data_IF_420601148074
#
_entry.id   IF_420601148074
#
_cell.length_a   1.000
_cell.length_b   1.000
_cell.length_c   1.000
_cell.angle_alpha   90.00
_cell.angle_beta   90.00
_cell.angle_gamma   90.00
#
_symmetry.space_group_name_H-M   'P 1'
#
loop_
_entity.id
_entity.type
_entity.pdbx_description
1 polymer ?
#
# COMPACT_ATOMS: atom_id res chain seq x y z
N UNK A 1 8.83 31.67 0.00
CA UNK A 1 7.48 30.57 0.11
C UNK A 1 7.28 30.55 0.93
N UNK A 2 6.02 31.04 1.66
CA UNK A 2 5.58 31.07 3.21
C UNK A 2 5.60 29.81 3.37
N UNK A 3 6.13 29.78 5.01
CA UNK A 3 6.78 28.95 5.99
C UNK A 3 5.04 28.89 6.78
N UNK A 4 4.13 27.89 6.47
CA UNK A 4 3.01 28.15 7.21
C UNK A 4 2.68 26.33 8.09
N UNK A 5 3.96 25.84 8.16
CA UNK A 5 4.38 24.78 9.27
C UNK A 5 4.17 24.09 7.90
N UNK A 6 3.91 23.61 7.00
CA UNK A 6 3.95 22.36 6.05
C UNK A 6 5.32 22.76 5.16
N UNK A 7 5.65 23.55 5.23
CA UNK A 7 6.76 24.09 4.22
C UNK A 7 8.08 24.39 5.39
N UNK A 8 8.82 23.09 5.21
CA UNK A 8 10.44 23.96 6.00
C UNK A 8 11.46 23.91 5.28
N UNK A 9 12.26 24.83 5.36
CA UNK A 9 13.46 25.23 5.20
C UNK A 9 14.17 24.06 5.97
N UNK A 10 15.46 23.44 5.61
CA UNK A 10 16.14 22.95 5.59
C UNK A 10 18.18 23.55 5.43
N UNK A 11 18.90 22.97 6.37
CA UNK A 11 20.27 23.33 5.91
C UNK A 11 20.82 22.97 3.91
N UNK A 12 20.00 21.89 3.74
CA UNK A 12 20.34 21.12 2.43
C UNK A 12 18.67 21.38 1.39
N UNK A 13 18.29 22.18 1.59
CA UNK A 13 17.20 22.53 0.78
C UNK A 13 15.70 22.85 1.06
N UNK A 14 14.63 22.60 0.72
CA UNK A 14 12.84 22.78 0.86
C UNK A 14 12.15 21.53 0.79
N UNK A 15 11.85 21.09 2.20
CA UNK A 15 10.88 20.46 2.40
C UNK A 15 9.26 21.05 2.58
N UNK A 16 8.56 20.07 1.67
CA UNK A 16 7.07 20.29 1.57
C UNK A 16 6.07 19.16 2.13
N UNK A 17 6.17 19.31 3.24
CA UNK A 17 5.25 18.12 4.65
C UNK A 17 4.43 17.53 3.73
N UNK A 18 3.32 18.38 3.47
CA UNK A 18 1.95 17.92 2.16
C UNK A 18 2.59 19.02 0.63
N UNK A 19 1.59 18.03 -0.10
CA UNK A 19 1.39 18.71 -1.63
C UNK A 19 0.20 19.09 -1.77
N UNK A 20 -0.37 20.36 -1.93
CA UNK A 20 -1.64 21.12 -2.34
C UNK A 20 -1.48 21.45 -3.68
N UNK A 21 -2.20 21.54 -4.55
CA UNK A 21 -2.21 22.36 -5.96
C UNK A 21 -1.76 23.54 -5.93
N UNK A 22 -2.34 24.26 -5.26
CA UNK A 22 -1.32 25.74 -5.36
C UNK A 22 0.38 25.56 -4.67
N UNK A 23 0.59 24.48 -4.71
CA UNK A 23 2.39 24.33 -4.73
C UNK A 23 3.13 24.34 -5.73
N UNK A 24 1.98 24.40 -6.77
CA UNK A 24 2.51 24.52 -8.38
C UNK A 24 3.02 25.55 -8.52
N UNK A 25 4.43 25.73 -9.46
CA UNK A 25 4.94 26.93 -9.82
C UNK A 25 6.55 26.68 -10.17
N UNK A 26 7.27 27.78 -10.00
CA UNK A 26 8.70 27.53 -10.17
C UNK A 26 9.41 27.70 -8.96
N UNK A 27 10.09 26.90 -8.63
CA UNK A 27 11.11 26.60 -7.76
C UNK A 27 13.15 27.25 -7.91
N UNK A 28 13.07 28.58 -7.68
CA UNK A 28 14.61 28.77 -7.61
C UNK A 28 15.60 28.76 -6.32
N UNK A 29 16.28 27.86 -6.63
CA UNK A 29 17.61 28.05 -5.54
C UNK A 29 18.66 28.71 -5.72
N UNK A 30 19.02 29.51 -4.85
CA UNK A 30 20.13 30.61 -5.18
C UNK A 30 20.86 30.47 -4.15
N UNK A 31 22.10 30.48 -4.17
CA UNK A 31 23.32 31.16 -3.35
C UNK A 31 23.89 32.23 -3.25
N UNK A 32 23.99 32.94 -2.34
CA UNK A 32 24.61 34.30 -2.28
C UNK A 32 26.37 34.28 -1.66
N UNK A 33 26.93 34.72 -2.81
CA UNK A 33 28.43 34.87 -1.69
C UNK A 33 29.25 36.57 -1.97
N UNK A 34 29.42 37.36 -0.78
CA UNK A 34 30.06 38.31 -1.08
C UNK A 34 28.71 39.56 -1.73
N UNK A 35 27.12 39.29 -1.60
CA UNK A 35 26.41 39.87 -2.37
C UNK A 35 26.27 39.62 -3.96
N UNK A 36 26.73 38.50 -4.17
CA UNK A 36 26.30 38.38 -5.27
C UNK A 36 25.25 36.88 -5.47
N UNK A 37 24.19 36.92 -5.70
CA UNK A 37 23.54 36.02 -6.09
C UNK A 37 23.27 35.09 -7.40
N UNK A 38 23.66 33.96 -7.21
CA UNK A 38 23.58 33.11 -8.51
C UNK A 38 22.44 32.21 -8.25
N UNK A 39 22.08 32.18 -9.30
CA UNK A 39 20.72 31.04 -9.56
C UNK A 39 21.78 29.45 -9.53
N UNK A 40 21.24 28.43 -8.30
CA UNK A 40 22.20 27.03 -8.79
C UNK A 40 21.62 26.22 -9.79
N UNK A 41 19.89 26.54 -9.34
CA UNK A 41 18.92 25.27 -9.91
C UNK A 41 17.50 26.01 -10.03
N UNK A 42 16.79 25.86 -10.97
CA UNK A 42 15.62 26.29 -11.45
C UNK A 42 14.81 25.06 -11.74
N UNK A 43 13.35 24.97 -10.83
CA UNK A 43 12.87 23.47 -11.20
C UNK A 43 11.35 24.19 -11.49
N UNK A 44 11.10 23.42 -12.13
CA UNK A 44 9.35 23.37 -12.02
C UNK A 44 7.97 22.53 -11.31
N UNK A 45 7.96 22.83 -10.51
CA UNK A 45 6.84 21.79 -10.11
C UNK A 45 5.12 21.43 -10.28
N UNK A 46 4.99 20.70 -10.51
CA UNK A 46 3.75 20.46 -11.13
C UNK A 46 2.96 19.08 -10.12
N UNK A 47 1.97 20.02 -9.51
CA UNK A 47 0.91 19.18 -8.46
C UNK A 47 -0.28 18.49 -9.32
N UNK A 48 -0.40 17.20 -9.69
CA UNK A 48 -1.40 16.69 -10.43
C UNK A 48 -2.32 15.64 -9.29
N UNK A 49 -3.30 16.23 -9.82
CA UNK A 49 -4.83 15.78 -8.83
C UNK A 49 -5.05 14.21 -9.16
N UNK A 50 -5.72 13.36 -8.44
CA UNK A 50 -6.22 11.82 -8.28
C UNK A 50 -6.47 11.94 -9.76
N UNK A 51 -7.51 12.84 -10.36
CA UNK A 51 -8.31 12.95 -11.53
C UNK A 51 -7.23 12.76 -13.13
N UNK A 52 -6.10 13.59 -12.67
CA UNK A 52 -5.26 13.78 -13.84
C UNK A 52 -4.57 12.89 -13.80
N UNK A 53 -4.04 12.20 -12.85
CA UNK A 53 -3.21 10.31 -12.59
C UNK A 53 -4.03 9.70 -13.51
N UNK A 54 -5.58 9.25 -12.89
CA UNK A 54 -6.33 8.60 -14.01
C UNK A 54 -6.30 8.48 -14.98
N UNK A 55 -6.72 9.61 -15.61
CA UNK A 55 -6.76 10.23 -16.68
C UNK A 55 -5.33 9.67 -17.85
N UNK A 56 -3.99 10.19 -16.92
CA UNK A 56 -3.04 9.67 -17.89
C UNK A 56 -2.44 8.15 -17.34
N UNK A 57 -3.24 7.30 -16.77
CA UNK A 57 -2.96 6.14 -16.69
C UNK A 57 -3.89 5.63 -17.70
N UNK A 58 -5.30 5.91 -17.99
CA UNK A 58 -6.18 5.01 -18.80
C UNK A 58 -5.46 5.76 -20.07
N UNK A 59 -4.86 6.35 -20.53
CA UNK A 59 -4.36 7.10 -21.60
C UNK A 59 -2.90 6.12 -21.89
N UNK A 60 -2.62 5.97 -20.86
CA UNK A 60 -0.87 5.19 -21.24
C UNK A 60 -1.48 3.45 -21.40
N UNK A 61 -2.85 3.05 -22.00
CA UNK A 61 -3.27 1.60 -21.90
C UNK A 61 -2.66 0.92 -21.22
N UNK A 62 -2.59 1.72 -19.89
CA UNK A 62 -2.65 0.63 -18.20
C UNK A 62 -3.90 0.49 -18.17
N UNK A 63 -4.68 -0.10 -18.02
CA UNK A 63 -6.12 0.13 -17.27
C UNK A 63 -6.02 0.30 -16.03
N UNK A 64 -6.36 1.54 -15.56
CA UNK A 64 -6.72 1.96 -13.91
C UNK A 64 -7.38 0.92 -13.44
N UNK A 65 -6.92 -0.17 -12.61
CA UNK A 65 -7.44 -0.62 -11.70
C UNK A 65 -8.85 -1.03 -11.68
N UNK A 66 -9.79 -1.98 -12.85
CA UNK A 66 -10.87 -1.62 -13.26
C UNK A 66 -11.27 -2.22 -12.17
N UNK A 67 -12.70 -1.59 -11.42
CA UNK A 67 -13.27 -1.98 -10.52
C UNK A 67 -13.61 -3.40 -10.87
N UNK A 68 -13.27 -4.62 -9.94
CA UNK A 68 -13.42 -5.85 -10.64
C UNK A 68 -14.47 -6.33 -10.96
N UNK A 69 -14.83 -5.85 -11.99
CA UNK A 69 -15.75 -6.94 -12.43
C UNK A 69 -15.98 -8.45 -12.51
N UNK A 70 -16.97 -9.13 -11.85
CA UNK A 70 -16.90 -10.65 -11.62
C UNK A 70 -16.40 -11.48 -13.27
N UNK A 71 -16.56 -10.78 -13.72
CA UNK A 71 -15.61 -11.71 -15.32
C UNK A 71 -14.26 -11.87 -15.01
N UNK A 72 -13.22 -10.76 -14.60
CA UNK A 72 -11.43 -10.97 -14.23
C UNK A 72 -11.30 -11.56 -13.01
N UNK A 73 -12.20 -11.70 -12.21
CA UNK A 73 -12.02 -12.67 -11.15
C UNK A 73 -12.12 -14.25 -11.67
N UNK A 74 -13.22 -14.68 -12.85
CA UNK A 74 -13.08 -16.10 -13.02
C UNK A 74 -11.67 -16.30 -14.01
N UNK A 75 -11.25 -15.37 -14.29
CA UNK A 75 -9.77 -15.00 -15.35
C UNK A 75 -8.51 -15.55 -14.57
N UNK A 76 -8.35 -14.91 -13.79
CA UNK A 76 -7.53 -14.70 -12.06
C UNK A 76 -7.33 -15.86 -11.74
N UNK A 77 -8.84 -16.36 -11.33
CA UNK A 77 -9.07 -18.15 -10.89
C UNK A 77 -8.49 -19.36 -11.44
N UNK A 78 -9.16 -18.76 -12.65
CA UNK A 78 -8.30 -19.88 -14.29
C UNK A 78 -6.69 -19.96 -14.00
N UNK A 79 -6.26 -19.11 -14.00
CA UNK A 79 -4.52 -18.86 -14.17
C UNK A 79 -4.24 -19.27 -12.72
N UNK A 80 -5.07 -19.13 -11.76
CA UNK A 80 -4.49 -19.81 -10.27
C UNK A 80 -4.81 -21.12 -10.09
N UNK A 81 -5.70 -22.10 -11.19
CA UNK A 81 -6.18 -23.62 -11.04
C UNK A 81 -5.34 -24.58 -12.01
N UNK A 82 -4.22 -23.61 -12.77
CA UNK A 82 -3.29 -23.89 -13.36
C UNK A 82 -2.15 -25.03 -12.84
N UNK A 83 -2.18 -25.96 -13.26
CA UNK A 83 -0.69 -27.56 -12.33
C UNK A 83 0.27 -26.76 -12.81
N UNK A 84 0.91 -25.60 -13.25
CA UNK A 84 1.91 -24.87 -13.15
C UNK A 84 1.99 -24.21 -11.86
N UNK A 85 1.07 -23.57 -11.38
CA UNK A 85 0.74 -23.10 -10.39
C UNK A 85 0.88 -23.66 -8.86
N UNK A 86 0.41 -25.32 -9.05
CA UNK A 86 0.81 -25.95 -7.66
C UNK A 86 2.54 -25.77 -7.37
N UNK A 87 3.36 -26.19 -8.74
CA UNK A 87 4.63 -26.18 -8.61
C UNK A 87 5.40 -24.69 -7.91
N UNK A 88 4.71 -24.25 -8.40
CA UNK A 88 5.00 -22.02 -8.10
C UNK A 88 4.87 -22.41 -6.58
N UNK A 89 3.65 -22.60 -5.70
CA UNK A 89 3.29 -22.55 -4.59
C UNK A 89 4.09 -23.75 -4.34
N UNK A 90 4.41 -24.94 -4.42
CA UNK A 90 5.49 -25.97 -3.57
C UNK A 90 6.88 -24.96 -3.71
N UNK A 91 7.60 -24.17 -4.39
CA UNK A 91 8.49 -23.73 -4.40
C UNK A 91 8.33 -22.60 -3.52
N UNK A 92 7.94 -21.71 -3.48
CA UNK A 92 7.71 -20.95 -2.79
C UNK A 92 7.95 -21.18 -1.02
N UNK A 93 6.89 -22.39 -1.11
CA UNK A 93 6.54 -22.77 0.32
C UNK A 93 7.72 -22.87 0.99
N UNK A 94 8.41 -24.01 -0.07
CA UNK A 94 9.92 -24.21 0.29
C UNK A 94 10.82 -23.77 1.07
N UNK A 95 10.89 -22.19 -0.05
CA UNK A 95 11.83 -20.77 -0.01
C UNK A 95 11.54 -20.27 1.34
N UNK A 96 9.91 -20.40 1.74
CA UNK A 96 9.49 -19.66 2.92
C UNK A 96 9.78 -20.34 4.33
N UNK A 97 9.75 -21.91 3.75
CA UNK A 97 10.40 -22.37 5.49
C UNK A 97 11.67 -22.55 5.57
N UNK A 98 12.48 -22.58 4.43
CA UNK A 98 13.64 -22.46 4.56
C UNK A 98 14.62 -21.11 4.70
N UNK A 99 13.29 -20.27 4.68
CA UNK A 99 13.97 -18.73 5.18
C UNK A 99 13.29 -18.33 6.68
N UNK A 100 14.28 -18.82 7.65
CA UNK A 100 14.39 -17.99 9.02
C UNK A 100 13.52 -19.05 9.95
N UNK A 101 13.95 -20.21 10.85
CA UNK A 101 13.34 -21.08 11.51
C UNK A 101 12.14 -20.38 12.90
N UNK A 102 12.38 -19.00 12.83
CA UNK A 102 11.54 -18.29 14.01
C UNK A 102 10.28 -18.13 13.56
N UNK A 103 10.02 -17.91 12.21
CA UNK A 103 8.47 -17.44 11.84
C UNK A 103 7.65 -18.73 11.30
N UNK A 104 8.66 -20.44 11.49
CA UNK A 104 7.59 -21.38 11.45
C UNK A 104 7.00 -21.99 12.66
N UNK A 105 7.28 -21.22 14.02
CA UNK A 105 6.84 -21.74 15.33
C UNK A 105 5.74 -21.05 14.91
N UNK A 106 5.34 -19.52 15.01
CA UNK A 106 4.44 -18.70 15.16
C UNK A 106 3.37 -19.11 14.33
N UNK A 107 3.41 -19.42 13.04
CA UNK A 107 2.27 -20.45 12.37
C UNK A 107 1.77 -21.23 12.71
N UNK A 108 2.35 -22.00 13.60
CA UNK A 108 1.73 -23.19 13.80
C UNK A 108 1.19 -22.93 15.29
N UNK A 109 1.18 -21.94 16.05
CA UNK A 109 0.27 -21.59 17.43
C UNK A 109 -0.45 -20.99 16.56
N UNK A 110 -0.59 -20.31 15.71
CA UNK A 110 -2.06 -19.48 15.49
C UNK A 110 -2.97 -20.51 14.60
N UNK A 111 -2.33 -21.31 14.08
CA UNK A 111 -2.88 -22.31 13.69
C UNK A 111 -3.61 -23.25 14.22
N UNK A 112 -3.30 -23.68 15.18
CA UNK A 112 -4.10 -24.69 16.46
C UNK A 112 -4.94 -23.67 16.71
N UNK A 113 -4.59 -22.38 17.26
CA UNK A 113 -6.06 -21.45 18.30
C UNK A 113 -6.73 -20.96 16.97
N UNK A 114 -6.96 -20.77 15.93
CA UNK A 114 -7.89 -20.49 14.84
C UNK A 114 -8.42 -21.69 14.72
N UNK A 115 -7.85 -23.20 15.06
CA UNK A 115 -8.90 -24.35 14.75
C UNK A 115 -10.12 -24.34 15.26
N UNK A 116 -9.39 -24.27 17.09
CA UNK A 116 -10.11 -24.40 18.52
C UNK A 116 -11.59 -23.55 18.12
N UNK A 117 -11.23 -22.53 17.80
CA UNK A 117 -12.48 -21.27 17.70
C UNK A 117 -13.37 -21.92 16.49
N UNK A 118 -13.33 -22.49 15.39
CA UNK A 118 -13.63 -23.33 14.26
C UNK A 118 -14.80 -24.97 14.91
N UNK A 119 -14.98 -24.96 16.11
CA UNK A 119 -15.38 -26.11 16.91
C UNK A 119 -16.94 -25.63 16.96
N UNK A 120 -18.13 -25.97 16.84
CA UNK A 120 -19.31 -25.09 16.71
C UNK A 120 -19.41 -25.11 18.04
N UNK A 121 -19.66 -24.48 19.03
CA UNK A 121 -19.71 -24.51 20.73
C UNK A 121 -21.04 -25.04 20.61
N UNK A 122 -21.42 -26.17 21.01
CA UNK A 122 -22.93 -26.38 21.63
C UNK A 122 -23.34 -25.58 22.21
N UNK A 123 -24.20 -24.67 21.89
CA UNK A 123 -24.90 -23.82 22.98
C UNK A 123 -25.62 -24.60 23.59
N UNK A 124 -25.59 -25.60 25.19
CA UNK A 124 -26.73 -26.10 25.80
C UNK A 124 -27.53 -24.65 25.85
N UNK A 125 -29.04 -24.51 25.91
CA UNK A 125 -29.36 -23.76 26.15
C UNK A 125 -30.38 -24.26 27.72
N UNK A 126 -29.79 -23.27 28.52
CA UNK A 126 -30.47 -23.68 30.17
C UNK A 126 -31.80 -23.02 29.81
N UNK A 127 -33.13 -23.60 30.10
CA UNK A 127 -34.39 -23.17 30.19
C UNK A 127 -34.78 -23.37 31.66
N UNK A 128 -34.97 -21.89 32.01
CA UNK A 128 -35.74 -22.48 33.20
C UNK A 128 -36.99 -21.31 32.89
N UNK A 129 -38.38 -21.89 33.70
CA UNK A 129 -38.46 -22.07 34.52
C UNK A 129 -39.61 -22.77 34.81
N UNK A 130 -40.28 -24.21 36.09
CA UNK A 130 -41.62 -24.55 36.47
C UNK A 130 -41.40 -25.12 37.77
N UNK A 131 -41.12 -24.44 38.97
CA UNK A 131 -41.54 -24.77 40.06
C UNK A 131 -43.19 -24.43 40.36
N UNK A 132 -43.87 -25.59 41.50
CA UNK A 132 -45.28 -25.09 41.37
C UNK A 132 -44.99 -24.66 43.02
#
# INVERSE_FOLDING_TARGET
>A
VRTDGRVLKTDQGLLLRSLQSSDSGIYVCTATEKNFKHTLVKLQLVVLTNQAVNNILVETGRPAASSLHAGQYKDLLTILSQPEMGLINQYCQDYWQYGDPLTGVIKAKDLKELKEQKKPRNRRHHGDEEET
#
